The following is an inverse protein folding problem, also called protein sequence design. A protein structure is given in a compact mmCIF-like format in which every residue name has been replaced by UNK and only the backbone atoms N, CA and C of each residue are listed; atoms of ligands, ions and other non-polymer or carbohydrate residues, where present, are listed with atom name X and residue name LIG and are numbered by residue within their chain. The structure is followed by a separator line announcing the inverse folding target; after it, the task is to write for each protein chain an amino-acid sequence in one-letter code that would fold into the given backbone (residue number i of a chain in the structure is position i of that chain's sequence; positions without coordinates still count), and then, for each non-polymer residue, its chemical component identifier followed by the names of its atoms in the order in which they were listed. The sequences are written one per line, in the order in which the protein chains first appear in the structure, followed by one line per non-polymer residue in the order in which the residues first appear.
data_IF_367131238179
#
_entry.id   IF_367131238179
#
_cell.length_a   1.000
_cell.length_b   1.000
_cell.length_c   1.000
_cell.angle_alpha   90.00
_cell.angle_beta   90.00
_cell.angle_gamma   90.00
#
_symmetry.space_group_name_H-M   'P 1'
#
loop_
_entity.id
_entity.type
_entity.pdbx_description
1 polymer ?
#
# COMPACT_ATOMS: atom_id res chain seq x y z
N UNK A 1 21.31 -13.17 7.10
CA UNK A 1 20.26 -12.75 7.77
C UNK A 1 20.92 -11.90 8.98
N UNK A 2 21.19 -10.83 9.28
CA UNK A 2 21.61 -10.34 10.77
C UNK A 2 20.81 -10.21 11.65
N UNK A 3 21.74 -10.40 12.91
CA UNK A 3 20.57 -10.83 13.64
C UNK A 3 21.66 -9.79 15.05
N UNK A 4 20.49 -9.52 15.96
CA UNK A 4 21.13 -8.41 17.22
C UNK A 4 20.06 -8.04 18.06
N UNK A 5 20.37 -8.04 19.47
CA UNK A 5 19.68 -7.58 20.08
C UNK A 5 19.54 -6.00 20.93
N UNK A 6 18.71 -6.03 19.68
CA UNK A 6 18.44 -4.53 19.75
C UNK A 6 17.24 -3.83 21.14
N UNK A 7 17.67 -2.93 21.89
CA UNK A 7 16.98 -2.41 22.69
C UNK A 7 15.73 -1.55 22.50
N UNK A 8 14.54 -1.76 23.03
CA UNK A 8 13.89 -0.61 22.52
C UNK A 8 13.80 0.95 23.13
N UNK A 9 13.65 1.72 22.16
CA UNK A 9 13.70 3.08 22.34
C UNK A 9 15.38 3.77 22.26
N UNK A 10 16.36 2.90 21.88
CA UNK A 10 17.45 3.23 21.18
C UNK A 10 17.29 3.78 19.58
N UNK A 11 18.55 4.43 19.34
CA UNK A 11 19.25 4.91 18.18
C UNK A 11 20.05 3.96 17.84
N UNK A 12 19.90 3.67 16.36
CA UNK A 12 21.01 2.55 16.11
C UNK A 12 21.72 3.37 14.38
N UNK A 13 22.64 2.53 13.93
CA UNK A 13 23.14 2.53 12.87
C UNK A 13 23.91 1.34 12.37
N UNK A 14 23.68 0.64 11.19
CA UNK A 14 24.27 -0.01 10.39
C UNK A 14 25.09 0.41 9.20
N UNK A 15 26.03 0.27 9.54
CA UNK A 15 27.05 0.45 8.75
C UNK A 15 27.63 -0.96 7.43
N UNK A 16 27.17 -0.28 5.95
CA UNK A 16 27.45 -1.29 5.35
C UNK A 16 28.79 -1.27 4.70
N UNK A 17 30.58 -1.28 5.02
CA UNK A 17 31.24 -1.03 4.13
C UNK A 17 31.60 -1.81 2.88
N UNK A 18 32.44 -0.53 2.31
CA UNK A 18 32.32 -0.68 1.12
C UNK A 18 32.81 -2.20 0.51
N UNK A 19 32.37 -3.14 -0.76
CA UNK A 19 32.62 -4.37 -0.93
C UNK A 19 32.46 -4.86 -0.34
N UNK A 20 31.52 -5.06 0.76
CA UNK A 20 31.13 -6.22 1.87
C UNK A 20 29.68 -6.95 1.01
N UNK A 21 28.85 -6.08 0.08
CA UNK A 21 27.84 -7.22 0.34
C UNK A 21 27.94 -6.53 -1.59
N UNK A 22 28.08 -7.67 -2.39
CA UNK A 22 28.02 -8.63 -3.41
C UNK A 22 26.85 -9.41 -4.22
N UNK A 23 26.31 -9.25 -5.37
CA UNK A 23 25.19 -10.19 -6.50
C UNK A 23 26.62 -10.83 -7.39
N UNK A 24 25.64 -11.36 -8.59
CA UNK A 24 26.62 -11.96 -9.39
C UNK A 24 27.24 -11.06 -10.35
N UNK A 25 26.23 -9.54 -10.12
CA UNK A 25 26.77 -9.04 -11.45
C UNK A 25 27.58 -7.36 -10.25
N UNK A 26 27.22 -7.18 -9.44
CA UNK A 26 27.78 -5.73 -8.77
C UNK A 26 28.66 -6.10 -7.00
N UNK A 27 29.60 -5.39 -7.06
CA UNK A 27 29.24 -4.55 -5.51
C UNK A 27 28.98 -3.86 -4.81
N UNK A 28 29.01 -3.25 -3.83
CA UNK A 28 28.59 -2.10 -3.44
C UNK A 28 30.18 -1.21 -3.48
N UNK A 29 29.90 -0.72 -4.64
CA UNK A 29 31.18 0.33 -4.63
C UNK A 29 31.72 1.57 -3.59
N UNK A 30 30.99 1.88 -2.61
CA UNK A 30 30.61 3.01 -1.55
C UNK A 30 30.00 2.21 -0.09
N UNK A 31 30.96 2.94 0.64
CA UNK A 31 29.96 2.87 2.29
C UNK A 31 28.60 3.38 2.22
N UNK A 32 27.88 2.41 2.98
CA UNK A 32 26.36 2.74 3.06
C UNK A 32 26.18 2.73 4.51
N UNK A 33 25.47 4.05 5.06
CA UNK A 33 24.73 4.16 6.37
C UNK A 33 23.67 4.26 6.45
N UNK A 34 22.50 3.37 7.53
CA UNK A 34 21.82 3.13 8.16
C UNK A 34 21.44 3.71 8.81
N UNK A 35 20.68 4.80 9.58
CA UNK A 35 20.40 5.15 10.69
C UNK A 35 18.50 4.76 11.10
N UNK A 36 18.76 4.24 12.46
CA UNK A 36 17.32 3.83 12.60
C UNK A 36 16.88 3.85 13.87
N UNK A 37 15.92 3.83 14.33
CA UNK A 37 15.10 3.69 15.71
C UNK A 37 14.97 2.37 16.45
N UNK A 38 15.49 1.35 17.20
CA UNK A 38 14.27 0.63 17.52
C UNK A 38 13.04 1.11 18.56
N UNK A 39 12.30 1.61 17.87
CA UNK A 39 11.33 1.94 18.37
C UNK A 39 10.22 1.41 19.64
N UNK A 40 9.64 1.68 20.09
CA UNK A 40 8.76 1.07 21.41
C UNK A 40 8.04 0.77 21.02
N UNK A 41 7.78 -0.64 21.63
CA UNK A 41 5.71 -1.32 21.34
C UNK A 41 4.79 -0.19 21.74
N UNK A 42 5.30 0.34 23.20
CA UNK A 42 3.80 1.60 23.07
C UNK A 42 3.66 2.46 21.65
N UNK A 43 4.34 2.66 21.31
CA UNK A 43 4.15 3.67 19.96
C UNK A 43 3.54 3.25 19.08
N UNK A 44 3.62 1.55 19.02
CA UNK A 44 2.75 0.96 17.68
C UNK A 44 0.92 0.39 18.24
N UNK A 45 0.39 0.29 17.46
CA UNK A 45 -1.01 -0.78 17.74
C UNK A 45 -1.06 -1.68 16.93
N UNK A 46 -2.42 -2.31 17.02
CA UNK A 46 -2.64 -3.73 16.23
C UNK A 46 -3.75 -4.21 15.48
N UNK A 47 -4.07 -4.15 14.66
CA UNK A 47 -5.30 -4.20 13.82
C UNK A 47 -5.24 -5.43 13.35
N UNK A 48 -6.43 -6.51 13.71
CA UNK A 48 -6.84 -7.35 12.95
C UNK A 48 -8.71 -7.34 12.35
N UNK A 49 -8.01 -7.97 10.94
CA UNK A 49 -9.64 -8.67 10.12
C UNK A 49 -9.75 -10.25 10.54
N UNK A 50 -11.14 -9.60 10.74
CA UNK A 50 -11.85 -11.38 10.71
C UNK A 50 -13.12 -11.26 9.07
N UNK A 51 -12.58 -11.60 8.72
CA UNK A 51 -13.41 -11.72 6.84
C UNK A 51 -14.60 -12.74 6.59
N UNK A 52 -15.46 -12.17 6.72
CA UNK A 52 -16.95 -12.99 6.27
C UNK A 52 -16.77 -13.09 4.65
N UNK A 53 -16.97 -14.32 3.76
CA UNK A 53 -16.68 -14.67 2.92
C UNK A 53 -15.33 -14.33 2.09
N UNK A 54 -14.73 -14.99 3.03
CA UNK A 54 -13.03 -14.93 2.86
C UNK A 54 -13.00 -16.17 1.21
N UNK A 55 -11.99 -15.26 0.49
CA UNK A 55 -11.66 -16.19 -0.50
C UNK A 55 -10.97 -17.14 -0.22
N UNK A 56 -10.92 -18.39 -0.92
CA UNK A 56 -10.53 -19.79 -1.16
C UNK A 56 -8.85 -19.83 -1.23
N UNK A 57 -8.70 -18.59 -1.95
CA UNK A 57 -7.56 -19.06 -2.47
C UNK A 57 -6.46 -17.77 -1.70
N UNK A 58 -5.17 -18.10 -1.89
CA UNK A 58 -4.50 -16.76 -0.77
C UNK A 58 -4.61 -15.68 -1.25
N UNK A 59 -4.13 -14.59 -0.76
CA UNK A 59 -4.42 -13.11 -1.08
C UNK A 59 -3.59 -12.19 -0.36
N UNK A 60 -3.28 -10.91 -1.25
CA UNK A 60 -2.70 -9.96 -0.19
C UNK A 60 -3.92 -9.05 0.63
N UNK A 61 -3.47 -8.71 1.58
CA UNK A 61 -3.96 -7.94 2.62
C UNK A 61 -3.27 -6.53 2.52
N UNK A 62 -3.57 -5.04 2.14
CA UNK A 62 -2.80 -4.11 2.04
C UNK A 62 -3.44 -2.88 2.82
N UNK A 63 -2.46 -1.75 3.47
CA UNK A 63 -3.04 -1.08 4.57
C UNK A 63 -2.22 -0.11 3.74
N UNK A 64 -2.81 1.05 3.39
CA UNK A 64 -2.44 2.31 2.12
C UNK A 64 -2.57 3.73 2.86
N UNK A 65 -1.82 4.58 2.51
CA UNK A 65 -2.49 5.74 2.44
C UNK A 65 -3.10 6.46 1.76
N UNK A 66 -3.45 7.78 1.74
CA UNK A 66 -4.27 8.73 0.85
C UNK A 66 -3.92 8.71 -0.46
N UNK A 67 -2.63 8.58 -0.51
CA UNK A 67 -2.02 8.64 -2.04
C UNK A 67 -2.06 6.77 -2.35
N UNK A 68 -2.70 6.24 -2.30
CA UNK A 68 -3.00 5.11 -2.65
C UNK A 68 -0.80 4.30 -2.27
N UNK A 69 -0.45 4.73 -1.65
CA UNK A 69 0.61 4.37 -1.07
C UNK A 69 0.60 2.74 -0.30
N UNK A 70 1.18 1.76 -0.55
CA UNK A 70 1.20 0.27 0.14
C UNK A 70 2.33 1.07 1.36
N UNK A 71 1.59 1.02 2.55
CA UNK A 71 2.53 1.25 3.78
C UNK A 71 3.18 0.09 4.49
N UNK A 72 1.99 -0.90 5.00
CA UNK A 72 2.10 -2.45 5.08
C UNK A 72 1.23 -4.05 4.35
N UNK A 73 1.92 -4.78 3.95
CA UNK A 73 0.76 -5.72 3.38
C UNK A 73 1.32 -7.09 4.05
N UNK A 74 0.44 -8.58 3.84
CA UNK A 74 0.68 -9.64 4.23
C UNK A 74 -0.14 -10.60 3.08
N UNK A 75 0.93 -11.53 2.59
CA UNK A 75 0.36 -12.60 2.29
C UNK A 75 -0.28 -13.38 3.26
N UNK A 76 -1.56 -14.22 2.96
CA UNK A 76 -2.50 -14.69 4.12
C UNK A 76 -3.51 -15.33 3.17
N UNK A 77 -4.18 -16.17 3.74
CA UNK A 77 -4.65 -17.14 3.11
C UNK A 77 -6.07 -17.58 4.69
N UNK A 78 -7.05 -17.95 4.50
CA UNK A 78 -8.25 -17.98 5.66
C UNK A 78 -8.84 -16.71 6.09
N UNK A 79 -9.48 -16.79 7.33
CA UNK A 79 -10.49 -15.74 7.25
C UNK A 79 -9.97 -14.90 8.33
N UNK A 80 -8.64 -15.09 8.83
CA UNK A 80 -8.27 -14.14 10.28
C UNK A 80 -6.92 -13.62 9.91
N UNK A 81 -6.85 -12.31 9.44
CA UNK A 81 -5.41 -11.56 9.36
C UNK A 81 -5.09 -10.48 10.60
N UNK A 82 -3.29 -10.77 11.28
CA UNK A 82 -3.31 -9.71 12.07
C UNK A 82 -2.31 -8.97 11.89
N UNK A 83 -2.00 -7.55 11.98
CA UNK A 83 -1.01 -7.24 12.23
C UNK A 83 -0.70 -6.30 13.37
N UNK A 84 0.17 -6.65 14.22
CA UNK A 84 0.63 -6.64 15.36
C UNK A 84 1.33 -5.35 15.62
N UNK A 85 2.46 -4.96 14.78
CA UNK A 85 3.79 -3.53 14.94
C UNK A 85 2.54 -2.47 13.62
N UNK A 86 1.94 -1.28 13.46
CA UNK A 86 1.33 -0.43 12.83
C UNK A 86 1.58 0.56 13.94
N UNK A 87 2.31 1.66 12.71
CA UNK A 87 2.17 2.93 13.44
C UNK A 87 0.60 3.28 13.46
N UNK A 88 0.34 3.97 14.52
CA UNK A 88 -0.80 5.35 14.86
C UNK A 88 -1.70 6.14 13.56
N UNK A 89 -2.33 5.88 13.10
CA UNK A 89 -2.83 6.47 12.04
C UNK A 89 -4.03 6.09 11.82
N UNK A 90 -4.73 6.86 10.48
CA UNK A 90 -5.73 5.68 9.29
C UNK A 90 -5.39 5.27 7.69
N UNK A 91 -5.97 4.32 7.83
CA UNK A 91 -5.66 3.59 6.84
C UNK A 91 -6.66 3.06 5.63
N UNK A 92 -6.42 3.01 4.40
CA UNK A 92 -7.40 2.81 3.49
C UNK A 92 -7.07 0.99 3.17
N UNK A 93 -7.91 -0.40 3.34
CA UNK A 93 -7.33 -1.28 3.29
C UNK A 93 -7.97 -1.62 1.73
N UNK A 94 -7.12 -2.84 1.48
CA UNK A 94 -7.38 -3.89 0.26
C UNK A 94 -7.11 -4.72 0.22
N UNK A 95 -8.12 -6.02 -0.41
CA UNK A 95 -7.39 -7.33 -0.43
C UNK A 95 -7.35 -7.22 -2.23
N UNK A 96 -6.39 -8.16 -2.18
CA UNK A 96 -5.98 -8.53 -4.03
C UNK A 96 -5.79 -10.16 -3.93
N UNK A 97 -6.68 -10.75 -4.32
CA UNK A 97 -6.80 -12.17 -4.63
C UNK A 97 -6.00 -12.48 -5.31
N UNK A 98 -4.98 -13.70 -5.22
CA UNK A 98 -4.03 -14.40 -6.14
C UNK A 98 -4.59 -15.27 -6.94
N UNK A 99 -5.80 -15.45 -7.50
CA UNK A 99 -6.75 -16.36 -7.80
C UNK A 99 -6.34 -17.65 -8.08
N UNK A 100 -5.17 -17.74 -9.07
CA UNK A 100 -4.16 -18.10 -9.75
C UNK A 100 -3.08 -19.12 -8.84
N UNK A 101 -2.52 -18.38 -7.78
CA UNK A 101 -1.89 -18.73 -6.88
C UNK A 101 -0.25 -18.52 -7.23
N UNK A 102 -0.04 -17.75 -7.78
CA UNK A 102 1.28 -17.23 -8.75
C UNK A 102 1.56 -16.22 -7.97
N UNK A 103 1.67 -15.93 -6.23
CA UNK A 103 2.08 -15.38 -5.49
C UNK A 103 2.30 -13.47 -6.11
N UNK A 104 1.26 -13.19 -7.07
CA UNK A 104 1.04 -11.65 -7.96
C UNK A 104 -0.88 -11.59 -7.95
N UNK A 105 -0.97 -10.28 -8.16
CA UNK A 105 -2.12 -10.51 -8.45
C UNK A 105 -2.45 -9.54 -9.54
N UNK A 106 -2.92 -10.62 -10.78
CA UNK A 106 -2.60 -10.52 -12.24
C UNK A 106 -3.86 -9.47 -12.38
N UNK A 107 -3.80 -8.31 -13.42
CA UNK A 107 -4.78 -7.38 -14.09
C UNK A 107 -5.48 -8.03 -15.35
N UNK A 108 -6.41 -7.23 -15.86
CA UNK A 108 -6.98 -8.21 -17.13
C UNK A 108 -5.97 -8.06 -18.86
N UNK A 109 -6.12 -9.20 -18.73
CA UNK A 109 -5.46 -9.45 -20.28
C UNK A 109 -6.76 -9.32 -21.16
N UNK A 110 -6.71 -7.97 -21.93
CA UNK A 110 -8.05 -7.55 -23.45
C UNK A 110 -7.62 -8.45 -24.75
N UNK A 111 -6.24 -8.92 -24.72
CA UNK A 111 -5.78 -10.09 -25.49
C UNK A 111 -6.30 -11.29 -26.16
N UNK A 112 -6.05 -11.59 -24.08
CA UNK A 112 -6.51 -13.34 -24.24
C UNK A 112 -7.78 -13.66 -23.54
N UNK A 113 -8.90 -12.14 -23.45
CA UNK A 113 -10.07 -12.48 -23.11
C UNK A 113 -10.16 -12.76 -21.48
N UNK A 114 -9.38 -12.23 -20.86
CA UNK A 114 -9.09 -12.66 -19.28
C UNK A 114 -9.17 -11.26 -18.53
N UNK A 115 -10.55 -11.79 -17.43
CA UNK A 115 -10.60 -10.70 -16.46
C UNK A 115 -9.57 -10.83 -15.21
N UNK A 116 -9.41 -9.36 -14.62
CA UNK A 116 -8.46 -9.24 -13.54
C UNK A 116 -8.72 -10.01 -12.34
N UNK A 117 -8.21 -10.68 -11.75
CA UNK A 117 -7.96 -11.08 -10.30
C UNK A 117 -8.85 -10.36 -9.68
N UNK A 118 -9.73 -11.31 -8.39
CA UNK A 118 -10.78 -10.43 -7.53
C UNK A 118 -10.16 -9.24 -6.54
N UNK A 119 -10.46 -8.33 -6.13
CA UNK A 119 -10.04 -7.50 -5.54
C UNK A 119 -11.21 -6.43 -4.67
N UNK A 120 -11.32 -6.39 -3.42
CA UNK A 120 -12.22 -5.70 -2.41
C UNK A 120 -11.43 -5.04 -1.54
N UNK A 121 -11.94 -3.74 -1.20
CA UNK A 121 -11.89 -2.17 -0.83
C UNK A 121 -12.71 -2.24 0.42
N UNK A 122 -12.16 -2.32 1.91
CA UNK A 122 -12.38 -1.88 3.37
C UNK A 122 -13.64 -0.70 3.21
N UNK A 123 -14.47 -0.97 3.12
CA UNK A 123 -15.25 0.50 2.66
C UNK A 123 -15.31 1.56 3.93
N UNK A 124 -14.80 1.44 4.61
CA UNK A 124 -14.51 2.03 6.19
C UNK A 124 -12.90 2.51 6.34
N UNK A 125 -12.65 3.44 7.15
CA UNK A 125 -11.15 3.19 7.59
C UNK A 125 -10.76 2.66 8.99
N UNK A 126 -9.97 2.28 8.54
CA UNK A 126 -9.25 1.36 9.83
C UNK A 126 -7.97 2.45 10.53
N UNK A 127 -8.39 2.76 12.29
CA UNK A 127 -7.79 3.44 12.30
C UNK A 127 -6.81 2.73 13.70
N UNK A 128 -6.16 2.97 13.95
CA UNK A 128 -4.69 2.52 14.78
C UNK A 128 -4.67 3.48 15.60
N UNK A 129 -4.17 3.10 16.76
CA UNK A 129 -4.02 4.05 18.07
C UNK A 129 -2.99 3.04 18.70
N UNK A 130 -1.96 3.91 19.21
CA UNK A 130 -0.71 3.05 20.26
C UNK A 130 -1.85 2.59 20.85
N UNK A 131 -1.04 1.47 21.51
CA UNK A 131 -1.60 0.58 22.64
C UNK A 131 -2.67 -0.52 22.20
N UNK A 132 -3.59 0.05 21.30
CA UNK A 132 -4.71 -0.75 21.10
C UNK A 132 -4.94 -2.19 20.40
N UNK A 133 -5.67 -3.15 20.61
CA UNK A 133 -6.20 -3.77 19.61
C UNK A 133 -7.29 -3.60 18.90
N UNK A 134 -7.00 -3.56 17.77
CA UNK A 134 -8.89 -3.14 16.79
C UNK A 134 -8.88 -4.29 16.37
N UNK A 135 -10.02 -4.85 16.61
CA UNK A 135 -10.74 -5.74 15.56
C UNK A 135 -11.64 -5.60 14.92
N UNK A 136 -11.59 -5.29 13.39
CA UNK A 136 -12.52 -5.71 12.35
C UNK A 136 -13.28 -6.68 11.62
N UNK A 137 -14.33 -6.61 11.52
CA UNK A 137 -15.21 -7.33 10.95
C UNK A 137 -15.44 -6.94 9.54
N UNK A 138 -15.06 -7.56 8.11
CA UNK A 138 -15.07 -7.39 6.78
C UNK A 138 -15.44 -8.49 6.36
N UNK A 139 -16.83 -8.16 5.77
CA UNK A 139 -17.63 -8.81 4.30
C UNK A 139 -17.43 -8.64 3.11
N UNK A 140 -16.68 -9.23 2.82
CA UNK A 140 -15.78 -9.26 0.98
C UNK A 140 -17.25 -9.14 0.13
N UNK A 141 -18.32 -9.56 0.60
CA UNK A 141 -19.66 -10.07 -0.09
C UNK A 141 -20.54 -8.05 -0.32
N UNK A 142 -19.86 -7.21 0.33
CA UNK A 142 -20.23 -5.87 1.15
C UNK A 142 -20.82 -5.08 -0.45
N UNK A 143 -21.55 -4.31 -0.49
CA UNK A 143 -21.95 -3.89 -2.02
C UNK A 143 -21.40 -2.44 -1.67
N UNK A 144 -21.64 -1.59 -0.09
CA UNK A 144 -21.66 -0.83 0.12
C UNK A 144 -20.25 0.54 -0.90
N UNK A 145 -20.25 1.36 -1.18
CA UNK A 145 -19.41 2.21 -2.24
C UNK A 145 -19.12 3.21 -0.43
N UNK A 146 -17.09 3.29 -0.83
CA UNK A 146 -16.08 4.10 0.65
C UNK A 146 -16.85 5.40 -0.12
N UNK A 147 -17.55 6.38 1.08
CA UNK A 147 -17.86 7.59 1.25
C UNK A 147 -16.32 8.53 1.93
N UNK A 148 -15.52 8.66 0.65
CA UNK A 148 -14.25 9.23 0.80
C UNK A 148 -14.78 10.99 1.39
N UNK A 149 -16.11 11.27 1.25
CA UNK A 149 -16.18 12.92 1.84
C UNK A 149 -16.04 13.03 3.46
N UNK A 150 -15.65 11.78 4.13
CA UNK A 150 -16.46 12.02 5.43
C UNK A 150 -14.99 11.60 6.16
N UNK A 151 -13.76 11.36 5.23
CA UNK A 151 -12.73 11.42 5.72
C UNK A 151 -11.67 12.14 6.47
N UNK A 152 -11.55 12.99 7.46
CA UNK A 152 -11.17 13.46 8.36
C UNK A 152 -9.63 13.31 8.63
N UNK A 153 -8.85 13.91 7.57
CA UNK A 153 -7.52 13.32 8.21
C UNK A 153 -6.54 14.79 9.00
N UNK A 154 -5.24 14.38 9.62
CA UNK A 154 -4.52 15.50 10.00
C UNK A 154 -4.02 16.26 9.06
N UNK A 155 -4.30 17.60 9.12
CA UNK A 155 -3.52 18.28 8.08
C UNK A 155 -2.40 18.58 8.19
N UNK A 156 -1.10 18.10 7.54
CA UNK A 156 -0.11 18.89 7.77
C UNK A 156 -0.04 20.45 7.77
N UNK A 157 0.61 20.94 8.51
CA UNK A 157 0.93 21.85 8.76
C UNK A 157 1.94 22.39 7.76
N UNK A 158 1.78 22.73 6.49
CA UNK A 158 2.72 23.26 5.47
C UNK A 158 1.78 24.56 5.06
N UNK A 159 2.20 25.59 5.84
CA UNK A 159 2.10 26.75 5.71
C UNK A 159 2.57 26.93 4.02
N UNK A 160 1.43 27.31 3.23
CA UNK A 160 2.34 27.96 1.68
C UNK A 160 2.85 29.36 1.57
N UNK A 161 4.12 29.59 1.11
CA UNK A 161 4.63 30.39 0.63
C UNK A 161 3.94 31.21 0.11
N UNK A 162 3.34 32.98 0.19
CA UNK A 162 2.86 33.89 -0.89
C UNK A 162 3.55 33.87 -1.86
N UNK A 163 3.06 34.35 -3.25
CA UNK A 163 3.23 34.36 -4.39
C UNK A 163 3.11 33.50 -5.18
N UNK A 164 2.51 32.93 -5.90
CA UNK A 164 2.88 32.43 -7.56
C UNK A 164 1.21 32.64 -8.43
N UNK A 165 1.06 33.93 -9.34
CA UNK A 165 -0.06 33.90 -10.01
C UNK A 165 -0.62 32.42 -10.78
N UNK A 166 -2.08 32.27 -10.58
CA UNK A 166 -2.85 31.66 -11.58
C UNK A 166 -2.91 32.06 -12.93
N UNK A 167 -2.72 30.76 -13.96
CA UNK A 167 -3.46 31.11 -15.24
C UNK A 167 -4.31 29.87 -15.47
N UNK A 168 -5.22 30.67 -15.92
CA UNK A 168 -6.56 29.92 -16.44
C UNK A 168 -6.48 28.72 -17.76
N UNK A 169 -6.91 27.41 -17.67
CA UNK A 169 -7.10 26.90 -18.91
C UNK A 169 -8.72 26.26 -19.01
N UNK A 170 -9.24 26.88 -19.03
CA UNK A 170 -11.04 26.77 -19.88
C UNK A 170 -10.68 25.10 -20.96
N UNK A 171 -11.89 24.09 -20.63
CA UNK A 171 -12.66 23.34 -21.17
C UNK A 171 -12.61 23.39 -22.68
N UNK A 172 -12.20 22.27 -23.27
CA UNK A 172 -12.74 21.93 -25.04
C UNK A 172 -12.21 20.52 -24.95
N UNK A 173 -13.98 19.43 -25.07
CA UNK A 173 -13.99 18.29 -25.75
C UNK A 173 -13.73 18.22 -27.15
N UNK A 174 -12.92 17.27 -27.46
CA UNK A 174 -13.77 16.99 -28.88
C UNK A 174 -12.96 15.67 -29.56
N UNK A 175 -13.93 15.10 -29.99
CA UNK A 175 -13.86 13.67 -30.36
C UNK A 175 -13.26 13.40 -31.23
N UNK A 176 -12.46 12.11 -31.14
CA UNK A 176 -11.55 11.53 -32.26
C UNK A 176 -12.13 10.48 -33.31
N UNK A 177 -11.96 10.67 -34.54
CA UNK A 177 -12.38 9.51 -35.35
C UNK A 177 -11.26 8.89 -36.56
N UNK A 178 -10.64 8.06 -37.25
CA UNK A 178 -9.43 7.90 -37.69
C UNK A 178 -10.14 7.74 -39.12
N UNK A 179 -9.28 8.57 -40.00
CA UNK A 179 -9.31 8.91 -41.41
C UNK A 179 -7.89 7.99 -41.73
N UNK A 180 -8.14 6.87 -43.00
CA UNK A 180 -7.66 6.06 -43.86
C UNK A 180 -7.04 6.50 -44.80
N UNK A 181 -5.31 6.68 -45.22
CA UNK A 181 -4.58 7.32 -46.68
C UNK A 181 -4.53 5.65 -47.37
N UNK A 182 -5.06 5.71 -48.44
CA UNK A 182 -4.92 5.22 -49.90
C UNK A 182 -4.02 5.68 -50.47
N UNK A 183 -2.82 4.89 -50.99
CA UNK A 183 -1.70 5.33 -52.07
C UNK A 183 -1.98 4.54 -53.24
N UNK A 184 -2.08 5.67 -54.48
CA UNK A 184 -1.53 5.05 -55.81
C UNK A 184 -0.59 6.42 -56.15
N UNK A 185 0.39 6.06 -56.92
CA UNK A 185 0.68 5.82 -58.26
C UNK A 185 2.60 5.19 -58.10
#
# INVERSE_FOLDING_TARGET
MIKADFIAGKKYQLTVPKETVSSFYAKNSQSKRFDFDADKVENYGSLKFILQNAPSSSYWIQLLDTSDKVLYQKYAKGSEVKFDILKPGEYIVRILVDNNGNGYWDEADFQNNVFAEDSYIYYKTAVVRPLWDSNENWDLKDTRVLDTSKLSFPKTTTVPPKDAKKPDLKSNNTLLSPTGSTLTR
#
